data_IF_424269506011
#
_entry.id   IF_424269506011
#
_cell.length_a   1.000
_cell.length_b   1.000
_cell.length_c   1.000
_cell.angle_alpha   90.00
_cell.angle_beta   90.00
_cell.angle_gamma   90.00
#
_symmetry.space_group_name_H-M   'P 1'
#
loop_
_entity.id
_entity.type
_entity.pdbx_description
1 polymer ?
#
# COMPACT_ATOMS: atom_id res chain seq x y z
N UNK A 1 -11.97 9.36 13.44
CA UNK A 1 -11.95 7.85 13.89
C UNK A 1 -12.38 7.57 15.37
N UNK A 2 -13.40 6.69 16.12
CA UNK A 2 -13.42 7.16 17.71
C UNK A 2 -12.19 6.46 17.90
N UNK A 3 -11.33 7.58 19.09
CA UNK A 3 -10.03 7.19 20.25
C UNK A 3 -10.99 5.87 21.43
N UNK A 4 -10.56 4.56 21.46
CA UNK A 4 -10.77 3.66 22.24
C UNK A 4 -10.15 4.19 23.41
N UNK A 5 -10.45 3.61 24.32
CA UNK A 5 -9.49 3.58 25.94
C UNK A 5 -8.18 3.01 25.93
N UNK A 6 -8.27 1.98 25.61
CA UNK A 6 -6.56 1.15 24.59
C UNK A 6 -5.48 1.81 24.21
N UNK A 7 -6.19 2.82 22.77
CA UNK A 7 -5.87 3.67 21.90
C UNK A 7 -5.29 4.73 23.14
N UNK A 8 -6.46 5.70 23.53
CA UNK A 8 -5.82 6.81 24.48
C UNK A 8 -4.68 6.30 25.55
N UNK A 9 -5.01 5.08 26.04
CA UNK A 9 -3.04 4.70 27.15
C UNK A 9 -2.25 4.83 25.97
N UNK A 10 -2.15 4.47 24.88
CA UNK A 10 -0.98 4.19 24.23
C UNK A 10 -0.48 5.85 23.84
N UNK A 11 -1.83 6.91 23.74
CA UNK A 11 -1.36 7.69 22.93
C UNK A 11 -0.45 8.94 24.19
N UNK A 12 -1.01 8.21 25.43
CA UNK A 12 -0.16 8.85 26.87
C UNK A 12 1.37 8.47 27.03
N UNK A 13 1.79 7.56 26.28
CA UNK A 13 3.11 6.58 26.27
C UNK A 13 4.06 7.59 25.18
N UNK A 14 3.69 7.86 24.18
CA UNK A 14 4.19 8.60 23.13
C UNK A 14 4.57 9.86 22.93
N UNK A 15 5.53 10.21 22.75
CA UNK A 15 6.14 11.68 22.45
C UNK A 15 5.01 12.93 21.59
N UNK A 16 4.63 12.24 20.62
CA UNK A 16 3.78 12.94 19.56
C UNK A 16 2.23 12.58 19.28
N UNK A 17 2.02 12.62 20.54
CA UNK A 17 -0.07 11.50 19.98
C UNK A 17 -0.81 12.07 19.21
N UNK A 18 -0.54 12.97 19.18
CA UNK A 18 -1.72 14.39 17.71
C UNK A 18 -1.26 13.45 16.96
N UNK A 19 0.07 12.61 15.81
CA UNK A 19 0.30 12.26 14.80
C UNK A 19 -1.08 11.00 14.88
N UNK A 20 -1.94 10.59 15.52
CA UNK A 20 -2.73 9.13 15.52
C UNK A 20 -3.95 9.23 15.87
N UNK A 21 -4.16 10.62 15.90
CA UNK A 21 -5.63 10.75 16.52
C UNK A 21 -7.13 10.97 15.66
N UNK A 22 -6.40 11.35 14.09
CA UNK A 22 -7.05 11.87 12.80
C UNK A 22 -8.30 12.99 13.40
N UNK A 23 -9.24 12.64 12.61
CA UNK A 23 -10.34 14.22 12.62
C UNK A 23 -9.86 15.33 11.93
N UNK A 24 -8.91 15.69 11.05
CA UNK A 24 -8.81 16.54 10.47
C UNK A 24 -9.93 17.40 9.67
N UNK A 25 -9.52 18.48 9.46
CA UNK A 25 -10.83 19.34 8.53
C UNK A 25 -10.49 18.76 7.14
N UNK A 26 -11.55 18.68 6.16
CA UNK A 26 -11.29 17.57 4.94
C UNK A 26 -11.19 16.24 5.07
N UNK A 27 -11.25 15.72 5.92
CA UNK A 27 -11.20 14.19 6.12
C UNK A 27 -12.28 13.75 5.55
N UNK A 28 -12.46 12.81 4.72
CA UNK A 28 -13.61 12.20 4.03
C UNK A 28 -13.50 10.65 4.68
N UNK A 29 -14.68 10.33 5.20
CA UNK A 29 -15.13 9.01 6.11
C UNK A 29 -16.03 8.53 5.57
N UNK A 30 -16.09 7.71 4.72
CA UNK A 30 -17.29 6.65 4.65
C UNK A 30 -17.52 5.68 4.97
N UNK A 31 -18.58 4.90 5.04
CA UNK A 31 -19.03 3.66 5.41
C UNK A 31 -18.21 2.87 4.96
N UNK A 32 -18.08 1.72 5.85
CA UNK A 32 -16.82 0.89 5.02
C UNK A 32 -17.64 -0.38 4.05
N UNK A 33 -19.12 -0.69 4.41
CA UNK A 33 -19.94 -1.41 4.10
C UNK A 33 -20.52 -1.26 2.99
N UNK A 34 -20.70 0.27 2.69
CA UNK A 34 -20.96 0.86 1.25
C UNK A 34 -19.81 0.50 0.48
N UNK A 35 -18.33 0.51 0.41
CA UNK A 35 -17.08 0.82 -0.03
C UNK A 35 -16.98 -0.66 -0.71
N UNK A 36 -17.14 -0.61 -2.23
CA UNK A 36 -16.86 -2.32 -2.82
C UNK A 36 -15.14 -2.72 -2.52
N UNK A 37 -14.25 -1.35 -2.75
CA UNK A 37 -12.68 -1.61 -2.48
C UNK A 37 -12.62 -0.59 -1.58
N UNK A 38 -11.53 -1.36 -0.80
CA UNK A 38 -10.87 -0.43 0.24
C UNK A 38 -9.31 -0.19 0.40
N UNK A 39 -8.74 0.46 0.05
CA UNK A 39 -7.27 0.73 0.49
C UNK A 39 -7.16 1.21 1.19
N UNK A 40 -5.71 1.49 2.06
CA UNK A 40 -5.11 1.86 2.94
C UNK A 40 -4.13 1.81 2.29
N UNK A 41 -3.57 3.51 2.13
CA UNK A 41 -2.37 4.07 1.42
C UNK A 41 -1.37 4.66 2.48
N UNK A 42 -0.09 4.36 2.20
CA UNK A 42 0.52 4.71 3.72
C UNK A 42 1.78 5.55 2.58
N UNK A 43 1.92 6.73 3.54
CA UNK A 43 3.05 7.59 3.02
C UNK A 43 4.27 7.11 4.42
N UNK A 44 5.41 6.42 3.88
CA UNK A 44 6.55 5.44 4.33
C UNK A 44 6.98 6.32 5.42
N UNK A 45 6.76 7.38 5.72
CA UNK A 45 7.23 8.26 7.45
C UNK A 45 6.13 8.87 8.31
N UNK A 46 6.97 9.38 8.91
CA UNK A 46 5.64 10.40 10.14
C UNK A 46 4.69 11.07 9.22
N UNK A 47 3.66 11.12 10.16
CA UNK A 47 2.16 12.09 10.01
C UNK A 47 2.36 13.36 9.27
N UNK A 48 3.63 14.58 9.83
CA UNK A 48 3.67 15.24 9.47
C UNK A 48 4.78 15.54 7.88
N UNK A 49 5.27 14.64 8.01
CA UNK A 49 5.99 14.46 6.74
C UNK A 49 5.11 13.94 5.74
N UNK A 50 4.64 13.03 5.54
CA UNK A 50 3.68 12.53 4.88
C UNK A 50 2.39 13.62 4.39
N UNK A 51 1.60 14.40 5.70
CA UNK A 51 1.09 15.08 4.73
C UNK A 51 1.47 16.84 4.64
N UNK A 52 2.43 17.04 4.16
CA UNK A 52 2.88 17.44 3.22
C UNK A 52 3.59 17.64 1.82
N UNK A 53 3.13 15.62 1.69
CA UNK A 53 2.55 15.49 0.30
C UNK A 53 1.67 15.36 -0.31
N UNK A 54 1.94 16.51 -1.43
CA UNK A 54 0.43 16.64 -2.36
C UNK A 54 0.49 15.59 -3.26
N UNK A 55 0.97 14.56 -3.78
CA UNK A 55 0.37 13.70 -4.46
C UNK A 55 -0.58 12.43 -3.71
N UNK A 56 -0.10 12.43 -2.46
CA UNK A 56 -0.72 11.70 -2.10
C UNK A 56 -2.52 12.43 -1.43
N UNK A 57 -2.29 13.55 -1.32
CA UNK A 57 -3.48 14.54 -0.91
C UNK A 57 -4.73 14.44 -1.84
N UNK A 58 -3.68 14.15 -3.58
CA UNK A 58 -4.37 14.13 -5.19
C UNK A 58 -5.01 12.96 -5.08
N UNK A 59 -4.39 11.91 -4.45
CA UNK A 59 -4.42 10.44 -4.81
C UNK A 59 -5.88 10.02 -4.06
N UNK A 60 -5.54 10.72 -2.44
CA UNK A 60 -6.78 10.82 -1.52
C UNK A 60 -7.93 11.05 -2.09
N UNK A 61 -8.54 13.15 -2.58
CA UNK A 61 -9.41 13.38 -3.49
C UNK A 61 -10.09 12.21 -4.47
N UNK A 62 -9.08 11.96 -5.29
CA UNK A 62 -9.58 11.41 -6.35
C UNK A 62 -9.97 10.12 -6.42
N UNK A 63 -9.66 9.07 -5.13
CA UNK A 63 -9.87 7.84 -5.12
C UNK A 63 -11.33 8.29 -4.27
N UNK A 64 -11.23 8.99 -3.11
CA UNK A 64 -12.48 9.40 -1.92
C UNK A 64 -13.72 10.02 -3.33
N UNK A 65 -13.69 10.79 -4.18
CA UNK A 65 -14.37 10.72 -5.57
C UNK A 65 -15.41 9.94 -5.90
N UNK A 66 -14.82 8.85 -5.62
CA UNK A 66 -15.40 7.62 -6.17
C UNK A 66 -16.16 6.78 -5.27
N UNK A 67 -17.76 6.95 -5.64
CA UNK A 67 -18.81 6.40 -4.57
C UNK A 67 -18.64 4.88 -3.64
N UNK A 68 -18.12 4.56 -4.75
CA UNK A 68 -17.49 2.59 -4.20
C UNK A 68 -16.48 2.27 -3.95
N UNK A 69 -15.39 3.80 -4.09
CA UNK A 69 -14.39 3.12 -3.64
C UNK A 69 -13.78 3.98 -2.27
N UNK A 70 -13.15 3.52 -1.05
CA UNK A 70 -12.16 4.14 -0.06
C UNK A 70 -11.26 4.01 0.06
N UNK A 71 -10.53 5.22 0.34
CA UNK A 71 -9.14 5.29 0.69
C UNK A 71 -8.63 5.91 1.95
N UNK A 72 -8.46 5.36 2.69
CA UNK A 72 -7.81 5.62 4.42
C UNK A 72 -6.23 5.88 4.60
N UNK A 73 -5.64 6.86 4.94
CA UNK A 73 -4.35 7.20 5.15
C UNK A 73 -3.82 6.58 6.00
N UNK A 74 -2.59 6.22 6.00
CA UNK A 74 -1.68 5.63 7.12
C UNK A 74 -0.47 5.78 7.40
N UNK A 75 0.05 5.67 8.18
CA UNK A 75 1.91 6.65 7.96
C UNK A 75 2.52 5.38 8.70
N UNK A 76 3.88 5.62 8.62
CA UNK A 76 4.75 4.88 9.58
C UNK A 76 4.67 5.11 10.96
N UNK A 77 4.17 4.23 12.10
CA UNK A 77 4.49 5.22 13.10
C UNK A 77 6.02 5.49 13.89
N UNK A 78 6.02 6.70 14.96
CA UNK A 78 7.59 6.54 15.63
C UNK A 78 7.31 4.79 15.95
N UNK A 79 9.09 4.81 16.71
CA UNK A 79 9.20 4.05 17.42
C UNK A 79 8.90 3.51 18.67
N UNK A 80 8.63 4.83 19.36
CA UNK A 80 7.48 4.54 20.53
C UNK A 80 6.29 3.91 20.82
N UNK A 81 5.73 4.40 19.04
CA UNK A 81 4.58 4.02 18.97
C UNK A 81 4.24 2.64 18.25
N UNK A 82 5.13 2.53 17.95
CA UNK A 82 5.98 0.75 17.37
C UNK A 82 5.76 0.21 18.65
N UNK A 83 6.64 0.12 19.07
CA UNK A 83 6.37 -0.43 20.67
C UNK A 83 5.63 -0.72 21.08
N UNK A 84 4.26 0.11 21.35
CA UNK A 84 2.92 0.12 22.68
C UNK A 84 1.96 -0.55 21.48
N UNK A 85 2.19 -0.53 20.07
CA UNK A 85 1.55 -0.86 19.63
C UNK A 85 1.87 -3.07 19.49
N UNK A 86 2.91 -2.75 19.07
CA UNK A 86 3.78 -4.16 19.66
C UNK A 86 3.38 -4.72 21.61
N UNK A 87 3.60 -4.50 21.87
CA UNK A 87 3.25 -4.38 23.62
C UNK A 87 1.89 -5.15 23.88
N UNK A 88 1.27 -4.21 22.97
CA UNK A 88 -0.23 -4.09 23.03
C UNK A 88 -1.19 -4.88 22.26
N UNK A 89 -0.17 -6.11 21.51
CA UNK A 89 -0.87 -6.90 20.04
C UNK A 89 -2.13 -6.08 19.05
N UNK A 90 -1.58 -4.69 19.48
CA UNK A 90 -2.64 -3.81 18.78
C UNK A 90 -2.07 -4.03 17.12
N UNK A 91 -2.59 -3.92 16.25
CA UNK A 91 -2.26 -3.41 14.64
C UNK A 91 -2.66 -2.26 14.54
N UNK A 92 -1.50 -2.36 13.38
CA UNK A 92 -1.70 -0.57 12.70
C UNK A 92 -2.89 -0.31 11.93
N UNK A 93 -3.09 0.94 11.78
CA UNK A 93 -4.73 1.34 12.24
C UNK A 93 -4.31 2.44 11.03
N UNK A 94 -5.63 2.78 10.46
CA UNK A 94 -5.86 4.10 9.12
C UNK A 94 -6.72 5.17 10.12
N UNK A 95 -5.98 6.58 9.40
CA UNK A 95 -6.19 7.86 10.47
C UNK A 95 -7.97 7.84 10.45
N UNK A 96 -8.28 7.64 9.55
CA UNK A 96 -9.84 8.46 9.22
C UNK A 96 -11.19 7.18 10.15
N UNK A 97 -10.63 6.20 9.93
CA UNK A 97 -11.87 5.27 10.66
C UNK A 97 -11.01 4.39 11.81
N UNK A 98 -9.47 4.05 12.21
CA UNK A 98 -9.26 3.77 13.11
C UNK A 98 -9.15 2.07 12.81
N UNK A 99 -9.19 1.93 11.44
CA UNK A 99 -9.88 0.36 11.00
C UNK A 99 -7.99 -0.30 11.11
N UNK A 100 -7.50 -1.58 11.23
CA UNK A 100 -6.59 -2.49 11.22
C UNK A 100 -5.98 -2.26 9.48
N UNK A 101 -5.12 -1.80 9.30
CA UNK A 101 -4.50 -2.28 7.99
C UNK A 101 -4.56 -3.15 7.27
N UNK A 102 -4.22 -4.28 8.14
CA UNK A 102 -4.35 -5.67 6.98
C UNK A 102 -6.00 -5.82 7.50
N UNK A 103 -6.77 -5.49 7.23
CA UNK A 103 -8.45 -5.74 6.89
C UNK A 103 -8.65 -5.13 5.48
N UNK A 104 -8.11 -3.98 5.06
CA UNK A 104 -7.97 -3.55 3.74
C UNK A 104 -7.85 -4.56 2.19
N UNK A 105 -8.33 -4.45 1.54
CA UNK A 105 -8.18 -5.23 -0.09
C UNK A 105 -6.83 -4.96 -0.38
N UNK A 106 -6.47 -4.11 -0.59
CA UNK A 106 -5.33 -2.81 -1.04
C UNK A 106 -3.98 -2.43 0.07
N UNK A 107 -3.47 -2.46 0.62
CA UNK A 107 -2.49 -1.30 0.82
C UNK A 107 -1.25 -1.08 -0.10
N UNK A 108 -1.46 0.36 0.00
CA UNK A 108 -0.52 1.45 -1.00
C UNK A 108 0.83 2.00 -0.52
N UNK A 109 1.70 2.17 -1.35
CA UNK A 109 3.10 2.98 -0.32
C UNK A 109 3.42 3.75 -1.26
N UNK A 110 3.28 5.34 -1.22
CA UNK A 110 4.45 6.24 -2.24
C UNK A 110 5.49 6.05 -2.10
N UNK A 111 6.03 6.08 -2.68
CA UNK A 111 7.67 6.04 -2.29
C UNK A 111 8.58 7.20 -3.13
N UNK A 112 8.85 8.31 -2.59
CA UNK A 112 9.32 9.37 -3.08
C UNK A 112 10.83 9.06 -3.26
N UNK A 113 11.57 8.14 -2.44
CA UNK A 113 12.92 7.92 -2.30
C UNK A 113 12.87 6.67 -1.59
N UNK A 114 14.45 6.12 -2.17
CA UNK A 114 14.87 5.19 -1.33
C UNK A 114 15.11 4.75 0.30
N UNK A 115 15.12 5.86 0.86
CA UNK A 115 15.40 6.52 2.09
C UNK A 115 14.57 5.76 3.42
N UNK A 116 13.47 5.50 2.81
CA UNK A 116 12.12 4.95 3.34
C UNK A 116 11.42 3.50 3.48
N UNK A 117 12.42 2.69 2.61
CA UNK A 117 12.49 1.30 1.99
C UNK A 117 12.43 0.39 3.74
N UNK A 118 12.89 1.26 4.52
CA UNK A 118 12.78 0.25 5.82
C UNK A 118 11.48 0.26 6.34
N UNK A 119 11.20 1.68 6.62
CA UNK A 119 9.98 2.47 7.07
C UNK A 119 8.70 1.44 6.46
N UNK A 120 8.72 0.96 5.28
CA UNK A 120 7.80 0.10 4.28
C UNK A 120 7.68 -1.15 4.85
N UNK A 121 9.34 -1.97 5.17
CA UNK A 121 8.97 -3.31 5.95
C UNK A 121 8.54 -2.70 7.55
N UNK A 122 8.92 -2.10 8.01
CA UNK A 122 8.36 -1.85 9.16
C UNK A 122 6.52 -1.44 9.81
N UNK A 123 5.91 -0.87 8.59
CA UNK A 123 5.03 -0.43 8.43
C UNK A 123 4.26 -1.90 8.15
N UNK A 124 5.14 -2.60 7.12
CA UNK A 124 4.27 -4.40 6.67
C UNK A 124 4.25 -4.75 8.21
N UNK A 125 5.21 -5.01 8.66
CA UNK A 125 6.08 -5.56 10.11
C UNK A 125 4.61 -5.63 11.33
N UNK A 126 4.74 -3.98 11.22
CA UNK A 126 3.25 -3.54 12.63
C UNK A 126 1.61 -3.96 12.32
N UNK A 127 1.54 -3.54 10.76
CA UNK A 127 0.07 -3.83 10.23
C UNK A 127 0.35 -5.63 10.88
N UNK A 128 0.57 -6.20 10.62
CA UNK A 128 0.95 -7.68 10.57
C UNK A 128 0.71 -8.49 9.30
N UNK A 129 1.79 -7.91 8.30
CA UNK A 129 1.03 -7.92 6.95
C UNK A 129 2.45 -8.81 6.61
N UNK A 130 2.67 -10.42 5.93
CA UNK A 130 4.21 -10.69 5.62
C UNK A 130 4.81 -9.66 4.76
N UNK A 131 6.22 -10.04 5.07
CA UNK A 131 6.94 -9.45 4.49
C UNK A 131 7.69 -9.56 2.97
N UNK A 132 7.50 -10.73 2.86
CA UNK A 132 8.03 -11.25 1.64
C UNK A 132 6.48 -11.31 0.99
N UNK A 133 6.46 -11.27 -0.30
CA UNK A 133 5.25 -11.02 -0.84
C UNK A 133 4.90 -12.83 -1.41
N UNK A 134 6.06 -13.02 -1.46
CA UNK A 134 5.92 -14.75 -1.52
C UNK A 134 5.83 -15.56 -0.17
N UNK A 135 5.05 -15.05 0.95
CA UNK A 135 4.68 -15.36 1.93
C UNK A 135 3.16 -15.10 2.24
N UNK A 136 2.96 -13.91 1.26
CA UNK A 136 1.37 -13.73 1.38
C UNK A 136 0.01 -14.57 0.61
N UNK A 137 -1.07 -14.93 1.26
CA UNK A 137 -2.04 -15.52 0.88
C UNK A 137 -3.69 -14.55 0.36
N UNK A 138 -4.06 -15.48 -0.14
CA UNK A 138 -5.44 -14.50 -0.19
C UNK A 138 -6.25 -13.69 0.53
N UNK A 139 -5.43 -13.96 2.08
CA UNK A 139 -6.28 -13.42 3.32
C UNK A 139 -5.75 -12.12 3.37
N UNK A 140 -4.49 -12.18 2.79
CA UNK A 140 -4.05 -10.89 2.54
C UNK A 140 -4.24 -9.73 2.04
N UNK A 141 -3.57 -8.29 2.50
CA UNK A 141 -3.71 -6.99 1.45
C UNK A 141 -2.97 -7.50 0.18
N UNK A 142 -3.46 -7.30 -1.05
CA UNK A 142 -2.35 -6.38 -2.23
C UNK A 142 -1.56 -5.33 -1.82
N UNK A 143 0.04 -5.62 -1.70
CA UNK A 143 0.74 -4.60 -1.68
C UNK A 143 0.80 -3.77 -2.49
N UNK A 144 1.06 -2.69 -2.77
CA UNK A 144 1.17 -1.85 -4.36
C UNK A 144 2.24 -0.97 -3.75
N UNK A 145 3.39 -0.32 -4.87
CA UNK A 145 4.13 0.55 -4.59
C UNK A 145 4.20 1.85 -5.74
N UNK A 146 4.16 2.90 -5.39
CA UNK A 146 3.94 4.22 -6.81
C UNK A 146 5.30 5.08 -6.04
N UNK A 147 5.41 5.81 -7.32
CA UNK A 147 6.43 7.32 -6.67
C UNK A 147 7.52 7.12 -7.59
N UNK A 148 8.67 8.59 -7.49
CA UNK A 148 9.72 8.32 -8.41
C UNK A 148 10.91 7.11 -8.18
N UNK A 149 11.01 6.69 -6.42
CA UNK A 149 11.97 5.45 -6.53
C UNK A 149 11.48 4.19 -7.04
N UNK A 150 10.16 4.03 -7.63
CA UNK A 150 9.85 2.76 -8.12
C UNK A 150 10.11 3.43 -9.69
N UNK A 151 10.93 3.91 -10.18
CA UNK A 151 11.72 3.70 -11.16
C UNK A 151 12.78 2.63 -11.40
N UNK A 152 13.34 2.67 -9.97
CA UNK A 152 14.12 1.46 -9.99
C UNK A 152 13.68 0.19 -9.11
N UNK A 153 12.73 -0.41 -9.06
CA UNK A 153 11.69 -1.15 -8.42
C UNK A 153 12.65 -2.23 -7.66
N UNK A 154 13.17 -2.57 -8.68
CA UNK A 154 14.21 -4.28 -7.92
C UNK A 154 14.65 -4.46 -6.62
N UNK A 155 14.87 -3.36 -5.77
CA UNK A 155 15.44 -2.98 -4.63
C UNK A 155 14.17 -3.91 -3.61
N UNK A 156 13.32 -3.25 -3.73
CA UNK A 156 11.78 -3.71 -3.13
C UNK A 156 11.13 -4.86 -3.73
N UNK A 157 11.27 -5.68 -4.56
CA UNK A 157 10.62 -6.66 -5.19
C UNK A 157 10.10 -7.72 -4.88
N UNK A 158 10.81 -8.15 -3.70
CA UNK A 158 11.07 -9.06 -2.92
C UNK A 158 9.51 -8.99 -2.10
N UNK A 159 9.66 -7.50 -1.50
CA UNK A 159 8.21 -7.07 -0.50
C UNK A 159 7.01 -6.90 -1.15
N UNK A 160 6.91 -6.00 -2.53
CA UNK A 160 5.82 -5.76 -3.24
C UNK A 160 5.38 -6.81 -4.06
N UNK A 161 3.86 -6.50 -4.27
CA UNK A 161 2.79 -7.73 -5.20
C UNK A 161 3.21 -6.56 -6.70
N UNK A 162 3.03 -5.37 -6.39
CA UNK A 162 2.94 -4.80 -7.91
C UNK A 162 3.13 -3.28 -7.70
N UNK A 163 4.25 -3.00 -9.09
CA UNK A 163 4.36 -1.06 -8.79
C UNK A 163 3.92 -0.62 -9.63
N UNK A 164 3.35 0.53 -9.23
CA UNK A 164 2.93 1.80 -10.55
C UNK A 164 4.24 2.82 -10.66
N UNK A 165 4.26 2.39 -11.84
CA UNK A 165 5.94 3.25 -12.79
C UNK A 165 5.32 4.65 -13.68
N UNK A 166 5.57 6.01 -13.28
CA UNK A 166 4.95 6.72 -13.75
C UNK A 166 3.95 7.66 -12.66
N UNK A 167 2.99 8.54 -13.83
CA UNK A 167 2.11 8.81 -13.30
C UNK A 167 0.76 7.96 -12.53
N UNK A 168 0.80 8.16 -11.36
CA UNK A 168 0.27 7.41 -10.17
C UNK A 168 -1.41 7.74 -10.32
N UNK A 169 -2.14 8.36 -10.71
CA UNK A 169 -3.07 9.02 -10.49
C UNK A 169 -4.46 8.11 -11.49
N UNK A 170 -3.92 8.38 -12.65
CA UNK A 170 -4.74 7.52 -13.69
C UNK A 170 -4.49 6.07 -13.25
N UNK A 171 -3.34 5.90 -13.01
CA UNK A 171 -3.36 4.27 -12.80
C UNK A 171 -3.66 3.38 -11.63
N UNK A 172 -3.49 4.23 -10.71
CA UNK A 172 -4.49 3.84 -8.96
C UNK A 172 -5.76 3.76 -9.62
N UNK A 173 -6.79 4.86 -10.09
CA UNK A 173 -7.75 4.66 -10.55
C UNK A 173 -8.34 3.48 -11.56
N UNK A 174 -7.76 3.13 -11.88
CA UNK A 174 -7.78 2.28 -13.29
C UNK A 174 -7.62 0.45 -12.61
N UNK A 175 -6.31 0.54 -11.75
CA UNK A 175 -6.34 -0.61 -10.68
C UNK A 175 -7.53 -0.84 -9.50
N UNK A 176 -7.68 0.24 -8.94
CA UNK A 176 -9.01 -0.15 -8.14
C UNK A 176 -10.33 -0.78 -8.61
N UNK A 177 -10.53 0.00 -9.99
CA UNK A 177 -11.83 -0.38 -11.10
C UNK A 177 -11.13 -2.53 -11.09
N UNK A 178 -10.09 -2.31 -11.66
CA UNK A 178 -9.90 -3.70 -11.93
C UNK A 178 -9.67 -4.71 -11.01
N UNK A 179 -9.39 -4.55 -9.59
CA UNK A 179 -9.82 -5.07 -8.44
C UNK A 179 -11.32 -5.29 -8.34
N UNK A 180 -12.15 -3.98 -8.49
CA UNK A 180 -13.50 -3.98 -8.04
C UNK A 180 -14.39 -5.39 -9.28
N UNK A 181 -14.37 -5.00 -10.31
CA UNK A 181 -14.50 -5.75 -11.23
C UNK A 181 -14.94 -7.75 -11.15
N UNK A 182 -13.50 -8.17 -10.49
CA UNK A 182 -13.09 -9.24 -9.78
C UNK A 182 -13.72 -9.59 -8.52
N UNK A 183 -14.32 -8.44 -7.68
CA UNK A 183 -14.37 -8.69 -6.37
C UNK A 183 -16.45 -9.18 -6.54
N UNK A 184 -15.99 -10.38 -5.46
CA UNK A 184 -17.81 -10.84 -5.59
C UNK A 184 -17.89 -10.55 -3.97
N UNK A 185 -18.85 -10.07 -3.95
CA UNK A 185 -19.16 -9.65 -2.40
C UNK A 185 -18.52 -8.82 -1.62
N UNK A 186 -18.22 -9.76 -0.62
CA UNK A 186 -17.06 -9.20 0.70
C UNK A 186 -15.76 -9.15 0.59
N UNK A 187 -16.11 -10.70 0.04
CA UNK A 187 -14.57 -11.80 -0.08
C UNK A 187 -13.29 -10.68 -1.20
N UNK A 188 -12.03 -11.00 -0.56
CA UNK A 188 -10.98 -10.58 -1.30
C UNK A 188 -10.91 -11.74 -2.90
N UNK A 189 -10.16 -10.70 -3.48
CA UNK A 189 -10.21 -11.24 -4.97
C UNK A 189 -8.92 -12.09 -4.58
N UNK A 190 -8.61 -13.38 -4.95
CA UNK A 190 -7.61 -13.97 -5.41
C UNK A 190 -6.45 -13.34 -5.97
N UNK A 191 -4.97 -13.46 -5.27
CA UNK A 191 -4.06 -12.56 -5.38
C UNK A 191 -3.80 -12.54 -7.00
N UNK A 192 -3.75 -14.49 -7.25
CA UNK A 192 -2.86 -14.24 -8.95
C UNK A 192 -4.09 -13.75 -9.67
N UNK A 193 -5.26 -13.78 -9.58
CA UNK A 193 -6.14 -13.49 -10.52
C UNK A 193 -6.10 -11.94 -11.13
N UNK A 194 -5.68 -10.98 -10.01
CA UNK A 194 -5.51 -9.88 -9.62
C UNK A 194 -4.57 -9.00 -10.61
N UNK A 195 -3.00 -10.00 -9.95
CA UNK A 195 -1.93 -9.93 -10.40
C UNK A 195 -2.10 -9.86 -12.41
N UNK A 196 -2.33 -11.02 -12.80
CA UNK A 196 -2.41 -11.23 -14.19
C UNK A 196 -3.50 -9.79 -13.98
N UNK A 197 -4.14 -9.62 -14.20
CA UNK A 197 -5.32 -8.57 -14.44
C UNK A 197 -4.73 -7.33 -14.35
N UNK A 198 -3.68 -6.96 -13.50
CA UNK A 198 -2.96 -6.07 -13.35
C UNK A 198 -1.99 -5.82 -13.86
N UNK A 199 -1.00 -7.10 -14.62
CA UNK A 199 0.19 -6.72 -15.61
C UNK A 199 -0.02 -6.28 -16.61
N UNK A 200 -1.27 -6.76 -17.33
CA UNK A 200 -2.54 -6.06 -18.15
C UNK A 200 -2.29 -4.22 -18.53
N UNK A 201 -2.18 -3.99 -17.37
CA UNK A 201 -2.54 -2.78 -17.39
C UNK A 201 -0.88 -1.77 -17.67
N UNK A 202 -1.30 -0.59 -18.86
CA UNK A 202 0.10 0.15 -19.02
C UNK A 202 0.92 0.80 -17.72
N UNK A 203 2.32 0.81 -17.47
CA UNK A 203 2.60 1.07 -16.26
C UNK A 203 2.85 0.33 -14.96
N UNK A 204 2.24 -1.19 -15.13
CA UNK A 204 2.34 -1.45 -14.04
C UNK A 204 3.25 -3.09 -13.93
N UNK A 205 4.05 -3.11 -12.99
CA UNK A 205 5.44 -4.09 -12.99
C UNK A 205 4.97 -4.65 -11.85
N UNK A 206 4.83 -5.96 -12.28
CA UNK A 206 4.61 -7.07 -11.21
C UNK A 206 5.80 -7.85 -11.45
N UNK A 207 6.53 -7.87 -10.15
CA UNK A 207 8.06 -8.81 -9.58
C UNK A 207 7.96 -10.07 -10.28
N UNK A 208 7.14 -10.73 -9.90
CA UNK A 208 6.88 -12.51 -9.45
C UNK A 208 6.44 -13.04 -11.31
N UNK A 209 6.36 -12.00 -11.81
CA UNK A 209 6.02 -12.18 -13.40
C UNK A 209 7.26 -12.27 -14.12
N UNK A 210 8.29 -11.80 -13.77
CA UNK A 210 9.40 -12.07 -14.48
C UNK A 210 10.53 -12.87 -13.76
N UNK A 211 11.44 -13.52 -14.94
CA UNK A 211 12.74 -14.54 -14.15
C UNK A 211 13.80 -13.35 -15.05
N UNK A 212 15.08 -13.15 -14.08
CA UNK A 212 16.32 -12.64 -14.07
C UNK A 212 17.53 -13.59 -14.96
N UNK A 213 18.20 -13.62 -15.89
CA UNK A 213 18.86 -14.40 -16.09
C UNK A 213 20.13 -13.71 -15.89
N UNK A 214 21.35 -14.49 -15.09
CA UNK A 214 22.62 -13.21 -14.97
C UNK A 214 23.77 -14.15 -15.87
N UNK A 215 24.57 -13.49 -16.19
CA UNK A 215 26.18 -13.74 -16.80
C UNK A 215 26.68 -14.52 -15.42
N UNK A 216 27.53 -14.98 -15.88
CA UNK A 216 28.96 -15.57 -14.82
C UNK A 216 29.28 -14.36 -13.74
N UNK A 217 29.40 -13.19 -14.53
CA UNK A 217 30.21 -12.03 -13.40
C UNK A 217 29.17 -11.55 -12.70
N UNK A 218 28.06 -11.41 -12.92
CA UNK A 218 26.86 -11.30 -12.01
C UNK A 218 26.08 -10.53 -12.55
N UNK A 219 26.37 -10.13 -14.10
CA UNK A 219 25.37 -9.06 -14.86
C UNK A 219 24.44 -9.48 -15.33
N UNK A 220 23.22 -8.57 -15.36
CA UNK A 220 21.52 -9.09 -15.81
C UNK A 220 22.40 -9.36 -17.43
N UNK A 221 22.00 -11.03 -17.79
CA UNK A 221 21.90 -11.27 -19.25
C UNK A 221 20.31 -10.99 -20.02
N UNK A 222 19.14 -11.19 -19.01
CA UNK A 222 18.26 -11.08 -19.80
C UNK A 222 16.99 -11.06 -18.37
N UNK A 223 15.92 -10.33 -19.18
CA UNK A 223 14.42 -9.79 -17.71
C UNK A 223 13.70 -10.56 -19.36
N UNK A 224 13.31 -11.51 -18.19
CA UNK A 224 11.98 -12.53 -19.25
C UNK A 224 10.70 -12.34 -18.38
N UNK A 225 9.63 -12.00 -19.33
CA UNK A 225 8.54 -12.11 -18.93
C UNK A 225 7.74 -13.85 -18.89
N UNK A 226 6.96 -14.31 -17.70
CA UNK A 226 6.92 -15.14 -17.74
C UNK A 226 5.02 -15.66 -17.67
N UNK A 227 4.54 -14.59 -17.86
CA UNK A 227 3.24 -14.61 -18.43
C UNK A 227 2.74 -14.28 -19.11
N UNK A 228 1.77 -14.26 -20.50
CA UNK A 228 1.49 -13.12 -21.73
C UNK A 228 1.26 -11.69 -21.32
N UNK A 229 0.61 -11.34 -20.22
CA UNK A 229 0.11 -10.47 -19.55
C UNK A 229 1.33 -9.19 -18.93
N UNK A 230 2.21 -9.92 -18.77
CA UNK A 230 3.29 -8.89 -18.22
C UNK A 230 3.99 -8.54 -19.60
N UNK A 231 4.39 -7.24 -19.59
CA UNK A 231 5.32 -6.31 -21.01
C UNK A 231 6.27 -6.84 -20.47
N UNK A 232 7.34 -7.52 -21.92
CA UNK A 232 8.78 -7.32 -21.89
C UNK A 232 9.25 -5.88 -21.52
N UNK A 233 9.15 -4.83 -21.25
CA UNK A 233 9.54 -3.71 -21.16
C UNK A 233 8.23 -2.70 -20.39
N UNK A 234 8.35 -1.83 -19.41
CA UNK A 234 7.27 -1.35 -19.12
C UNK A 234 7.68 -0.41 -19.23
N UNK A 235 7.10 0.61 -19.88
CA UNK A 235 6.70 2.01 -19.97
C UNK A 235 6.43 2.86 -18.80
N UNK A 236 7.21 3.98 -18.46
CA UNK A 236 6.42 4.67 -17.67
C UNK A 236 4.98 5.49 -17.97
N UNK A 237 4.30 5.38 -17.11
CA UNK A 237 2.85 6.37 -18.09
C UNK A 237 3.17 7.91 -17.41
#
# INVERSE_FOLDING_TARGET
>A
MRVTSQLESMLRRVSKPARYVGGELNSVVKNWDDARVRLAFAFPEVYEVGMSNLGLLTLYDLVNREPDLLFERTFTPWPDMQAELRAAGWPLFTLESGRPVRDFDLVGFSLPYEQVYTNVLSTLSVAGIPLLASERTDADPIVLAGGSACYNPEPMADFVDLFAIGEGEDVLLELLHAYRELKVGDRRVPRAEFLRRAAAIPGIYVPSFYEVAYHPNGAVAAVTPTVPEAAAFVAKR
#
